data_IF_666081922748
#
_entry.id   IF_666081922748
#
_cell.length_a   1.000
_cell.length_b   1.000
_cell.length_c   1.000
_cell.angle_alpha   90.00
_cell.angle_beta   90.00
_cell.angle_gamma   90.00
#
_symmetry.space_group_name_H-M   'P 1'
#
loop_
_entity.id
_entity.type
_entity.pdbx_description
1 polymer ?
#
# COMPACT_ATOMS: atom_id res chain seq x y z
N UNK A 1 14.12 48.44 28.76
CA UNK A 1 14.37 50.33 29.38
C UNK A 1 13.61 50.02 30.88
N UNK A 2 14.47 50.51 31.93
CA UNK A 2 14.17 50.26 32.84
C UNK A 2 13.10 51.64 33.31
N UNK A 3 12.38 51.27 34.19
CA UNK A 3 11.72 52.00 35.44
C UNK A 3 11.39 51.57 36.79
N UNK A 4 12.73 51.97 37.80
CA UNK A 4 12.36 51.15 39.65
C UNK A 4 11.47 52.65 39.84
N UNK A 5 11.07 52.78 40.69
CA UNK A 5 10.35 53.41 41.74
C UNK A 5 9.93 52.87 43.15
N UNK A 6 10.07 52.36 44.04
CA UNK A 6 10.95 53.18 45.64
C UNK A 6 9.91 53.64 46.32
N UNK A 7 9.04 53.05 47.36
CA UNK A 7 9.66 53.80 48.63
C UNK A 7 8.96 54.65 49.04
N UNK A 8 7.90 54.60 50.39
CA UNK A 8 8.41 55.07 51.70
C UNK A 8 7.88 54.99 52.62
N UNK A 9 8.45 54.91 53.66
CA UNK A 9 8.11 54.52 55.10
C UNK A 9 7.69 55.93 55.97
N UNK A 10 6.57 55.41 56.54
CA UNK A 10 6.57 56.90 57.96
C UNK A 10 6.10 55.91 59.08
N UNK A 11 7.03 56.04 59.79
CA UNK A 11 6.88 55.55 61.52
C UNK A 11 6.62 57.20 62.13
N UNK A 12 5.66 56.93 63.20
CA UNK A 12 5.64 57.85 64.18
C UNK A 12 5.25 56.98 65.66
N UNK A 13 6.42 57.37 66.29
CA UNK A 13 6.24 57.06 67.84
C UNK A 13 5.87 58.23 68.60
N UNK A 14 5.10 58.10 70.01
CA UNK A 14 4.42 58.76 70.82
C UNK A 14 4.28 57.86 71.89
N UNK A 15 4.91 58.58 72.75
CA UNK A 15 5.25 58.37 74.12
C UNK A 15 4.13 58.54 75.48
N UNK A 16 3.85 58.17 76.19
CA UNK A 16 3.33 58.83 77.33
C UNK A 16 2.82 58.04 78.42
N UNK A 17 3.13 58.10 79.32
CA UNK A 17 2.97 57.44 80.51
C UNK A 17 1.89 57.66 81.53
N UNK A 18 1.52 56.51 82.27
CA UNK A 18 0.82 56.37 83.56
C UNK A 18 -0.11 57.10 84.76
N UNK A 19 -1.23 56.03 84.78
CA UNK A 19 -1.53 56.00 85.82
C UNK A 19 -2.46 54.74 86.45
N UNK A 20 -1.94 53.99 87.50
CA UNK A 20 -2.93 53.01 88.18
C UNK A 20 -4.50 53.59 88.44
N UNK A 21 -5.25 51.97 88.59
CA UNK A 21 -6.24 52.16 89.21
C UNK A 21 -7.35 50.71 88.97
N UNK A 22 -6.88 49.88 90.11
CA UNK A 22 -7.36 48.56 89.41
C UNK A 22 -8.70 48.98 89.34
N UNK A 23 -9.01 47.82 87.95
CA UNK A 23 -10.71 47.37 87.82
C UNK A 23 -10.39 46.09 87.12
N UNK A 24 -11.59 44.69 87.70
CA UNK A 24 -11.31 43.38 87.29
C UNK A 24 -11.82 43.46 85.53
N UNK A 25 -10.54 42.57 85.04
CA UNK A 25 -11.26 42.77 83.57
C UNK A 25 -12.13 41.55 83.47
N UNK A 26 -12.40 41.91 82.17
CA UNK A 26 -13.75 40.88 81.47
C UNK A 26 -12.85 40.04 80.75
N UNK A 27 -13.27 38.45 81.31
CA UNK A 27 -12.84 37.87 80.10
C UNK A 27 -13.02 38.06 79.19
N UNK A 28 -11.88 38.38 77.88
CA UNK A 28 -12.47 37.99 76.88
C UNK A 28 -13.21 36.88 76.18
N UNK A 29 -14.30 36.71 75.55
CA UNK A 29 -14.30 35.23 74.99
C UNK A 29 -13.19 34.87 74.02
N UNK A 30 -13.02 33.61 74.16
CA UNK A 30 -12.07 32.44 73.28
C UNK A 30 -12.58 33.11 72.01
N UNK A 31 -11.85 33.39 70.76
CA UNK A 31 -11.61 33.22 69.61
C UNK A 31 -12.54 31.92 69.28
N UNK A 32 -13.82 32.16 68.85
CA UNK A 32 -14.32 30.62 67.82
C UNK A 32 -13.41 30.39 66.88
N UNK A 33 -12.82 29.01 66.66
CA UNK A 33 -11.91 29.15 65.83
C UNK A 33 -12.58 28.86 64.58
N UNK A 34 -11.79 29.64 63.98
CA UNK A 34 -12.31 29.83 62.39
C UNK A 34 -12.73 28.96 61.10
N UNK A 35 -14.14 28.54 60.73
CA UNK A 35 -14.26 27.73 60.22
C UNK A 35 -13.59 26.80 59.61
N UNK A 36 -12.72 25.98 59.35
CA UNK A 36 -12.58 25.03 58.95
C UNK A 36 -12.18 24.56 57.53
N UNK A 37 -11.84 25.73 56.84
CA UNK A 37 -12.22 25.50 54.87
C UNK A 37 -12.13 24.49 54.62
N UNK A 38 -13.25 24.07 53.96
CA UNK A 38 -13.47 22.95 53.43
C UNK A 38 -13.16 22.55 51.46
N UNK A 39 -12.52 21.12 51.37
CA UNK A 39 -12.64 21.18 50.08
C UNK A 39 -13.98 21.14 49.23
N UNK A 40 -13.89 21.53 48.09
CA UNK A 40 -14.99 21.16 47.39
C UNK A 40 -13.78 20.63 45.73
N UNK A 41 -14.94 19.52 45.34
CA UNK A 41 -14.67 19.31 44.26
C UNK A 41 -15.85 19.23 43.17
N UNK A 42 -15.99 19.67 42.05
CA UNK A 42 -16.26 20.84 40.85
C UNK A 42 -16.52 19.63 40.13
N UNK A 43 -17.70 19.45 39.30
CA UNK A 43 -17.57 18.97 38.28
C UNK A 43 -16.96 19.12 36.68
N UNK A 44 -16.16 18.33 36.10
CA UNK A 44 -15.53 18.48 35.13
C UNK A 44 -16.00 18.04 33.84
N UNK A 45 -15.31 18.64 32.23
CA UNK A 45 -16.41 18.56 31.34
C UNK A 45 -14.66 18.36 30.27
N UNK A 46 -14.66 17.19 29.59
CA UNK A 46 -13.52 16.52 28.74
C UNK A 46 -14.02 16.08 27.64
N UNK A 47 -13.29 16.30 26.44
CA UNK A 47 -13.66 15.46 24.97
C UNK A 47 -12.24 14.52 24.86
N UNK A 48 -13.01 13.45 24.49
CA UNK A 48 -12.41 12.29 23.61
C UNK A 48 -12.99 11.67 22.62
N UNK A 49 -12.26 11.11 21.74
CA UNK A 49 -12.70 10.37 20.31
C UNK A 49 -12.84 8.95 20.94
N UNK A 50 -13.56 8.51 20.28
CA UNK A 50 -14.17 6.81 20.23
C UNK A 50 -12.90 6.24 19.76
N UNK A 51 -12.72 4.89 20.54
CA UNK A 51 -11.62 3.71 19.83
C UNK A 51 -10.11 4.70 20.11
N UNK A 52 -9.84 5.65 20.89
CA UNK A 52 -8.34 6.49 21.24
C UNK A 52 -8.54 7.09 22.74
N UNK A 53 -7.35 6.20 23.43
CA UNK A 53 -6.67 6.79 24.36
C UNK A 53 -6.77 8.29 24.88
N UNK A 54 -7.50 9.10 25.72
CA UNK A 54 -7.58 10.31 26.36
C UNK A 54 -6.77 10.37 27.36
N UNK A 55 -5.84 11.53 27.44
CA UNK A 55 -4.96 11.67 28.64
C UNK A 55 -5.73 13.16 29.65
N UNK A 56 -6.20 12.45 30.48
CA UNK A 56 -6.88 13.55 31.41
C UNK A 56 -5.99 13.93 32.36
N UNK A 57 -6.11 15.76 32.50
CA UNK A 57 -4.85 16.31 33.31
C UNK A 57 -5.76 17.40 33.96
N UNK A 58 -4.96 17.46 35.21
CA UNK A 58 -6.15 19.11 35.65
C UNK A 58 -6.87 19.25 36.38
N UNK A 59 -7.80 17.69 36.75
CA UNK A 59 -8.92 17.47 37.41
C UNK A 59 -9.29 18.34 38.68
N UNK A 60 -7.89 18.64 39.54
CA UNK A 60 -7.84 19.74 40.56
C UNK A 60 -8.10 21.20 40.54
N UNK A 61 -8.18 21.13 38.68
CA UNK A 61 -7.93 23.05 38.60
C UNK A 61 -9.00 24.04 39.04
N UNK A 62 -10.56 23.13 38.86
CA UNK A 62 -11.13 24.17 38.88
C UNK A 62 -12.17 23.54 40.60
N UNK A 63 -11.34 22.69 41.31
CA UNK A 63 -11.42 22.64 42.93
C UNK A 63 -11.32 23.61 43.79
N UNK A 64 -11.59 23.61 44.53
CA UNK A 64 -11.15 24.71 45.97
C UNK A 64 -10.48 23.40 46.68
N UNK A 65 -9.04 23.19 46.87
CA UNK A 65 -8.39 22.06 47.56
C UNK A 65 -7.71 22.96 48.92
N UNK A 66 -8.23 22.43 50.26
CA UNK A 66 -7.76 22.93 51.20
C UNK A 66 -7.16 21.83 52.05
N UNK A 67 -6.14 22.19 53.01
CA UNK A 67 -5.42 20.96 54.37
C UNK A 67 -5.51 19.80 52.86
N UNK A 68 -4.17 20.10 52.25
CA UNK A 68 -3.52 19.05 51.12
C UNK A 68 -4.57 18.03 50.80
N UNK A 69 -5.78 18.39 50.50
CA UNK A 69 -6.79 17.82 49.71
C UNK A 69 -6.09 17.06 48.36
N UNK A 70 -6.82 15.72 48.32
CA UNK A 70 -6.02 15.04 47.11
C UNK A 70 -7.33 14.18 46.63
N UNK A 71 -6.82 13.67 45.42
CA UNK A 71 -7.51 12.69 44.97
C UNK A 71 -7.67 11.13 45.67
N UNK A 72 -8.51 10.79 46.36
CA UNK A 72 -8.51 9.59 47.34
C UNK A 72 -9.26 7.97 46.69
N UNK A 73 -10.25 8.21 45.68
CA UNK A 73 -10.58 7.55 45.24
C UNK A 73 -10.87 8.14 43.68
N UNK A 74 -11.09 7.51 42.77
CA UNK A 74 -11.88 7.27 41.42
C UNK A 74 -12.46 6.44 40.80
N UNK A 75 -13.13 6.35 39.88
CA UNK A 75 -14.19 4.64 39.46
C UNK A 75 -13.17 4.17 38.57
N UNK A 76 -12.49 3.58 38.45
CA UNK A 76 -12.24 2.58 37.41
C UNK A 76 -12.59 1.65 36.17
N UNK A 77 -13.97 2.30 36.20
CA UNK A 77 -14.86 1.88 35.01
C UNK A 77 -15.76 2.99 35.18
N UNK A 78 -16.23 4.06 33.96
CA UNK A 78 -17.32 4.84 33.46
C UNK A 78 -18.94 3.79 33.36
N UNK A 79 -19.67 4.90 33.51
CA UNK A 79 -20.71 4.49 32.86
C UNK A 79 -21.61 3.40 31.99
N UNK A 80 -20.34 3.93 31.26
CA UNK A 80 -20.87 3.46 29.79
C UNK A 80 -19.57 2.38 29.20
N UNK A 81 -19.03 2.22 30.24
CA UNK A 81 -18.04 0.88 30.02
C UNK A 81 -16.36 1.15 29.12
N UNK A 82 -16.05 2.23 29.39
CA UNK A 82 -14.73 2.85 29.42
C UNK A 82 -13.76 2.58 29.82
N UNK A 83 -12.84 2.69 30.37
CA UNK A 83 -11.68 2.35 31.60
C UNK A 83 -11.03 3.67 31.70
N UNK A 84 -10.78 3.80 33.31
CA UNK A 84 -9.67 4.74 33.58
C UNK A 84 -8.91 4.33 34.80
N UNK A 85 -7.48 4.49 33.90
CA UNK A 85 -6.51 4.22 34.93
C UNK A 85 -5.33 5.42 35.45
N UNK A 86 -5.17 5.15 36.84
CA UNK A 86 -4.35 6.34 37.08
C UNK A 86 -2.55 5.93 36.93
N UNK A 87 -2.11 7.11 36.16
CA UNK A 87 -0.59 7.38 35.56
C UNK A 87 0.27 7.92 36.56
N UNK A 88 -0.46 7.49 37.78
CA UNK A 88 0.51 8.18 38.99
C UNK A 88 1.48 9.41 39.16
N UNK A 89 1.06 10.19 38.31
CA UNK A 89 1.30 11.44 37.88
C UNK A 89 0.93 12.71 37.74
N UNK A 90 -0.58 12.72 38.45
CA UNK A 90 -1.58 13.34 38.25
C UNK A 90 -2.45 13.43 37.14
N UNK A 91 -1.91 12.33 36.41
CA UNK A 91 -2.85 12.62 35.16
C UNK A 91 -3.99 10.94 35.11
N UNK A 92 -4.77 10.75 34.37
CA UNK A 92 -5.18 9.61 33.96
C UNK A 92 -5.69 9.25 32.50
N UNK A 93 -5.62 7.96 32.23
CA UNK A 93 -5.83 7.46 30.91
C UNK A 93 -7.23 7.07 30.54
N UNK A 94 -8.13 7.83 29.83
CA UNK A 94 -9.81 7.06 29.41
C UNK A 94 -9.27 6.31 28.13
N UNK A 95 -9.65 5.42 28.61
CA UNK A 95 -10.36 4.77 27.34
C UNK A 95 -11.87 4.09 27.09
N UNK A 96 -12.04 4.79 26.27
CA UNK A 96 -13.84 4.57 25.56
C UNK A 96 -14.14 3.12 25.55
N UNK A 97 -15.25 2.81 25.93
CA UNK A 97 -15.93 1.42 25.43
C UNK A 97 -15.74 1.22 23.67
N UNK A 98 -15.45 0.07 22.84
CA UNK A 98 -15.15 -0.29 21.85
C UNK A 98 -16.51 0.36 20.98
N UNK A 99 -15.93 1.36 20.22
CA UNK A 99 -17.28 1.97 19.19
C UNK A 99 -18.41 2.71 19.41
N UNK A 100 -18.26 3.43 20.83
CA UNK A 100 -19.13 4.02 21.63
C UNK A 100 -18.86 5.42 21.52
N UNK A 101 -20.11 6.25 20.68
CA UNK A 101 -20.34 7.66 20.72
C UNK A 101 -21.20 8.13 21.44
N UNK A 102 -20.89 9.05 22.60
CA UNK A 102 -21.76 9.93 23.59
C UNK A 102 -21.28 10.63 24.62
N UNK A 103 -21.93 10.92 25.80
CA UNK A 103 -21.87 11.44 26.87
C UNK A 103 -21.10 9.95 27.65
N UNK A 104 -20.20 9.87 28.25
CA UNK A 104 -19.84 9.02 29.11
C UNK A 104 -19.56 9.98 30.62
N UNK A 105 -19.61 8.87 31.80
CA UNK A 105 -19.14 9.58 32.93
C UNK A 105 -18.46 8.77 34.21
N UNK A 106 -17.46 9.47 34.69
CA UNK A 106 -16.99 8.40 36.07
C UNK A 106 -17.14 9.41 36.94
N UNK A 107 -16.61 8.99 38.41
CA UNK A 107 -16.67 9.99 39.42
C UNK A 107 -15.09 10.06 40.16
N UNK A 108 -14.59 11.08 40.80
CA UNK A 108 -13.53 11.14 41.50
C UNK A 108 -13.95 11.61 42.78
N UNK A 109 -13.40 11.65 44.16
CA UNK A 109 -13.14 11.91 45.53
C UNK A 109 -11.89 12.98 45.71
N UNK A 110 -12.01 13.68 45.86
CA UNK A 110 -10.86 14.47 47.10
C UNK A 110 -11.24 14.76 48.70
N UNK A 111 -10.34 13.76 49.40
CA UNK A 111 -10.14 14.32 50.71
C UNK A 111 -9.50 15.09 51.37
N UNK A 112 -9.08 15.65 52.18
CA UNK A 112 -8.34 16.33 53.10
C UNK A 112 -7.39 15.36 54.25
N UNK A 113 -6.66 15.77 54.29
CA UNK A 113 -5.41 15.33 55.25
C UNK A 113 -6.03 15.34 57.11
N UNK A 114 -6.85 15.71 57.34
CA UNK A 114 -7.70 15.98 58.64
C UNK A 114 -7.53 14.12 59.16
N UNK A 115 -8.12 14.70 60.30
CA UNK A 115 -8.02 12.99 61.30
C UNK A 115 -9.39 13.10 60.96
N UNK A 116 -10.22 13.37 60.87
CA UNK A 116 -11.93 13.10 60.60
C UNK A 116 -11.83 14.10 59.26
N UNK A 117 -11.45 13.11 57.82
CA UNK A 117 -11.38 14.02 56.49
C UNK A 117 -12.67 14.14 56.41
N UNK A 118 -12.70 15.94 55.64
CA UNK A 118 -13.51 15.88 54.93
C UNK A 118 -13.62 15.71 53.05
N UNK A 119 -14.15 15.07 52.96
CA UNK A 119 -14.56 14.69 51.20
C UNK A 119 -15.52 15.82 50.70
N UNK A 120 -15.05 15.71 49.12
CA UNK A 120 -16.09 15.78 48.28
C UNK A 120 -16.18 15.13 46.94
N UNK A 121 -17.33 14.88 46.36
CA UNK A 121 -17.34 13.87 45.20
C UNK A 121 -17.86 15.20 44.02
N UNK A 122 -16.89 14.90 43.02
CA UNK A 122 -17.65 15.50 41.25
C UNK A 122 -17.29 14.18 40.51
N UNK A 123 -18.03 14.64 39.42
CA UNK A 123 -18.57 14.20 38.17
C UNK A 123 -17.66 14.26 37.24
N UNK A 124 -16.88 13.74 36.43
CA UNK A 124 -16.15 13.77 35.02
C UNK A 124 -17.14 13.82 34.27
N UNK A 125 -17.58 14.25 33.17
CA UNK A 125 -18.45 14.38 32.03
C UNK A 125 -17.52 14.50 30.75
N UNK A 126 -17.36 13.22 29.94
CA UNK A 126 -16.50 12.98 29.10
C UNK A 126 -17.32 12.70 27.88
N UNK A 127 -17.48 13.98 27.14
CA UNK A 127 -17.90 14.00 25.43
C UNK A 127 -17.11 13.09 24.43
N UNK A 128 -17.50 12.21 23.96
CA UNK A 128 -16.48 10.64 23.34
C UNK A 128 -17.30 11.21 21.87
N UNK A 129 -16.35 12.32 21.19
CA UNK A 129 -16.75 12.35 19.67
C UNK A 129 -16.48 11.27 18.60
N UNK A 130 -17.48 11.03 17.42
CA UNK A 130 -17.63 9.79 16.18
C UNK A 130 -15.93 10.37 15.83
N UNK A 131 -15.08 9.31 15.44
CA UNK A 131 -14.07 9.54 14.37
C UNK A 131 -14.06 9.99 13.07
N UNK A 132 -15.22 9.89 12.49
CA UNK A 132 -15.23 9.87 11.04
C UNK A 132 -16.59 9.23 10.14
N UNK A 133 -16.96 10.00 9.45
CA UNK A 133 -17.91 8.73 8.43
C UNK A 133 -16.96 8.27 7.36
N UNK A 134 -17.63 7.07 6.94
CA UNK A 134 -16.42 6.98 5.64
C UNK A 134 -17.69 7.77 4.50
N UNK A 135 -16.95 7.16 3.62
CA UNK A 135 -17.22 7.73 2.00
C UNK A 135 -16.82 7.06 0.66
N UNK A 136 -18.19 6.46 0.08
CA UNK A 136 -18.05 5.28 -0.59
C UNK A 136 -18.07 6.05 -2.00
N UNK A 137 -17.06 5.95 -2.84
CA UNK A 137 -16.88 5.89 -4.26
C UNK A 137 -17.23 5.13 -5.11
N UNK A 138 -18.29 5.42 -6.79
CA UNK A 138 -18.05 4.85 -7.59
C UNK A 138 -16.79 3.75 -8.53
N UNK A 139 -17.20 2.87 -8.95
CA UNK A 139 -16.31 1.89 -9.28
C UNK A 139 -16.53 1.37 -10.79
N UNK A 140 -15.65 1.10 -11.53
CA UNK A 140 -15.08 0.45 -12.82
C UNK A 140 -15.04 -0.85 -12.91
N UNK A 141 -15.61 -1.81 -13.47
CA UNK A 141 -15.03 -2.88 -12.96
C UNK A 141 -15.08 -3.67 -14.90
N UNK A 142 -13.90 -4.55 -15.49
CA UNK A 142 -14.19 -4.94 -16.70
C UNK A 142 -14.37 -6.22 -16.45
N UNK A 143 -15.52 -7.11 -17.47
CA UNK A 143 -14.80 -8.62 -17.65
C UNK A 143 -15.33 -9.09 -19.26
N UNK A 144 -15.43 -10.54 -19.48
CA UNK A 144 -15.85 -10.51 -21.28
C UNK A 144 -17.20 -11.23 -20.48
N UNK A 145 -18.03 -11.64 -22.29
CA UNK A 145 -18.91 -12.21 -21.72
C UNK A 145 -18.74 -13.47 -21.29
N UNK A 146 -19.57 -14.11 -20.35
CA UNK A 146 -20.30 -15.88 -19.85
C UNK A 146 -18.64 -15.78 -18.94
N UNK A 147 -17.80 -14.75 -18.59
CA UNK A 147 -16.58 -14.80 -17.87
C UNK A 147 -17.08 -14.04 -16.49
N UNK A 148 -17.26 -15.25 -15.27
CA UNK A 148 -17.41 -14.56 -14.30
C UNK A 148 -15.69 -13.67 -13.45
N UNK A 149 -16.18 -12.66 -12.67
CA UNK A 149 -14.90 -12.54 -12.04
C UNK A 149 -14.53 -12.08 -10.54
N UNK A 150 -13.68 -12.04 -9.69
CA UNK A 150 -13.85 -11.85 -8.39
C UNK A 150 -13.34 -10.24 -8.29
N UNK A 151 -14.18 -9.30 -7.37
CA UNK A 151 -13.50 -8.20 -7.25
C UNK A 151 -13.08 -8.10 -5.96
N UNK A 152 -11.96 -7.70 -5.80
CA UNK A 152 -11.14 -7.65 -4.46
C UNK A 152 -10.66 -6.32 -3.94
N UNK A 153 -11.15 -5.32 -4.69
CA UNK A 153 -10.85 -3.90 -4.40
C UNK A 153 -11.47 -3.13 -4.54
N UNK A 154 -13.25 -3.40 -4.15
CA UNK A 154 -14.10 -2.68 -4.71
C UNK A 154 -13.81 -1.01 -3.65
N UNK A 155 -13.38 -1.59 -2.18
CA UNK A 155 -13.33 -0.22 -1.55
C UNK A 155 -11.87 0.09 -1.09
N UNK A 156 -10.74 0.05 -2.78
CA UNK A 156 -9.50 0.86 -2.46
C UNK A 156 -9.61 2.25 -2.49
N UNK A 157 -10.60 3.17 -3.41
CA UNK A 157 -10.87 4.44 -3.64
C UNK A 157 -11.79 4.78 -2.23
N UNK A 158 -12.24 4.18 -1.41
CA UNK A 158 -13.21 4.77 -0.24
C UNK A 158 -12.59 5.26 0.73
N UNK A 159 -13.23 5.99 1.49
CA UNK A 159 -12.95 6.70 2.66
C UNK A 159 -13.54 5.76 3.63
N UNK A 160 -12.12 4.28 3.99
CA UNK A 160 -13.21 3.32 5.23
C UNK A 160 -12.19 4.00 6.88
N UNK A 161 -12.41 5.22 7.14
CA UNK A 161 -12.52 5.66 8.60
C UNK A 161 -13.41 4.88 9.72
N UNK A 162 -13.27 4.97 10.62
CA UNK A 162 -13.70 4.41 11.67
C UNK A 162 -13.98 3.05 11.51
N UNK A 163 -13.32 2.17 11.03
CA UNK A 163 -13.12 0.79 10.49
C UNK A 163 -13.97 0.51 9.80
N UNK A 164 -14.65 1.63 9.11
CA UNK A 164 -15.68 0.97 8.06
C UNK A 164 -15.49 -0.23 7.02
N UNK A 165 -16.90 -1.01 6.88
CA UNK A 165 -16.78 -2.24 6.29
C UNK A 165 -17.62 -2.63 5.37
N UNK A 166 -17.52 -3.49 4.28
CA UNK A 166 -18.50 -3.52 3.86
C UNK A 166 -19.91 -4.63 4.70
N UNK A 167 -20.94 -3.39 4.41
CA UNK A 167 -22.40 -4.31 5.14
C UNK A 167 -23.03 -4.76 4.22
N UNK A 168 -23.15 -4.42 2.77
CA UNK A 168 -24.37 -4.91 2.23
C UNK A 168 -24.03 -4.96 0.62
N UNK A 169 -24.71 -5.57 0.12
CA UNK A 169 -24.60 -5.47 -1.68
C UNK A 169 -26.35 -5.46 -2.02
N UNK A 170 -26.65 -4.44 -2.94
CA UNK A 170 -27.80 -4.40 -3.22
C UNK A 170 -27.51 -4.83 -5.17
N UNK A 171 -27.95 -6.01 -5.24
CA UNK A 171 -28.33 -6.49 -6.85
C UNK A 171 -29.30 -6.17 -7.22
N UNK A 172 -30.64 -5.55 -7.17
CA UNK A 172 -31.67 -5.50 -7.18
C UNK A 172 -31.83 -4.86 -8.67
N UNK A 173 -30.57 -4.27 -9.36
CA UNK A 173 -30.46 -3.43 -10.91
C UNK A 173 -30.03 -4.69 -11.82
N UNK A 174 -29.26 -5.13 -11.24
CA UNK A 174 -28.09 -5.91 -11.87
C UNK A 174 -28.35 -7.16 -12.67
N UNK A 175 -28.11 -7.23 -13.76
CA UNK A 175 -29.00 -8.79 -15.08
C UNK A 175 -27.75 -10.52 -14.53
N UNK A 176 -26.99 -9.48 -13.89
CA UNK A 176 -25.88 -11.00 -13.23
C UNK A 176 -25.80 -11.81 -11.86
N UNK A 177 -25.85 -12.65 -11.53
CA UNK A 177 -25.24 -13.13 -10.06
C UNK A 177 -24.29 -12.64 -9.63
N UNK A 178 -24.78 -12.17 -8.54
CA UNK A 178 -23.56 -11.31 -7.23
C UNK A 178 -23.50 -11.93 -6.18
N UNK A 179 -22.55 -12.31 -5.59
CA UNK A 179 -22.15 -13.54 -4.34
C UNK A 179 -21.12 -12.47 -3.38
N UNK A 180 -21.39 -12.32 -2.19
CA UNK A 180 -20.18 -11.92 -1.47
C UNK A 180 -19.44 -13.20 -0.63
N UNK A 181 -18.26 -13.33 -1.24
CA UNK A 181 -17.12 -13.99 -0.53
C UNK A 181 -17.12 -13.56 1.18
N UNK A 182 -16.38 -14.91 1.60
CA UNK A 182 -16.14 -15.22 3.10
C UNK A 182 -15.13 -14.64 3.61
N UNK A 183 -13.79 -13.67 2.32
CA UNK A 183 -12.86 -12.65 2.67
C UNK A 183 -13.46 -10.93 2.17
N UNK A 184 -15.23 -10.99 2.19
CA UNK A 184 -15.47 -10.00 1.82
C UNK A 184 -15.00 -9.59 0.12
N UNK A 185 -14.48 -10.16 -0.89
CA UNK A 185 -14.49 -9.97 -2.03
C UNK A 185 -15.68 -10.42 -2.75
N UNK A 186 -16.63 -9.73 -3.64
CA UNK A 186 -17.62 -9.54 -4.55
C UNK A 186 -16.84 -10.15 -6.05
N UNK A 187 -18.07 -11.43 -5.19
CA UNK A 187 -18.11 -12.40 -7.19
C UNK A 187 -18.92 -12.00 -7.31
N UNK A 188 -18.72 -11.30 -9.46
CA UNK A 188 -19.57 -11.24 -10.05
C UNK A 188 -19.77 -12.00 -11.45
N UNK A 189 -20.70 -12.58 -11.51
CA UNK A 189 -21.11 -13.55 -12.89
C UNK A 189 -22.10 -13.21 -14.23
N UNK A 190 -21.54 -12.58 -15.00
CA UNK A 190 -22.78 -11.65 -16.23
C UNK A 190 -23.89 -13.13 -16.46
N UNK A 191 -24.80 -12.32 -16.79
CA UNK A 191 -26.13 -13.01 -17.58
C UNK A 191 -25.68 -13.92 -18.64
N UNK A 192 -26.20 -14.80 -19.10
CA UNK A 192 -25.86 -15.86 -20.26
C UNK A 192 -26.06 -14.93 -21.48
N UNK A 193 -24.93 -14.63 -22.26
CA UNK A 193 -24.77 -13.73 -23.48
C UNK A 193 -24.95 -12.33 -23.13
N UNK A 194 -25.00 -11.84 -22.38
CA UNK A 194 -24.85 -10.12 -21.78
C UNK A 194 -23.46 -9.57 -22.26
N UNK A 195 -23.75 -8.53 -22.96
CA UNK A 195 -22.81 -7.68 -22.88
C UNK A 195 -23.26 -6.06 -22.62
N UNK A 196 -22.37 -5.27 -22.46
CA UNK A 196 -22.83 -3.80 -22.33
C UNK A 196 -22.32 -3.71 -20.66
N UNK A 197 -22.90 -2.76 -19.63
CA UNK A 197 -22.96 -1.72 -18.82
C UNK A 197 -24.12 -2.80 -17.52
N UNK A 198 -23.50 -3.34 -16.44
CA UNK A 198 -24.17 -3.97 -15.67
C UNK A 198 -23.87 -3.23 -14.50
N UNK A 199 -24.83 -2.98 -13.48
CA UNK A 199 -24.71 -1.95 -12.45
C UNK A 199 -25.26 -2.60 -11.01
N UNK A 200 -24.68 -2.38 -9.57
CA UNK A 200 -25.23 -2.76 -8.68
C UNK A 200 -25.06 -1.96 -7.51
N UNK A 201 -25.20 -1.98 -6.71
CA UNK A 201 -24.78 -0.88 -5.44
C UNK A 201 -24.17 -1.69 -3.98
N UNK A 202 -23.07 -1.33 -3.02
CA UNK A 202 -22.58 -1.48 -2.19
C UNK A 202 -22.56 -0.57 -1.07
N UNK A 203 -22.95 -1.02 0.30
CA UNK A 203 -22.82 0.02 1.22
C UNK A 203 -21.81 -0.63 2.19
N UNK A 204 -20.71 0.49 2.73
CA UNK A 204 -20.21 0.42 3.75
C UNK A 204 -20.48 1.30 4.99
N UNK A 205 -20.40 0.25 6.21
CA UNK A 205 -20.73 1.15 7.59
C UNK A 205 -19.59 0.72 8.62
N UNK A 206 -19.36 2.03 9.30
CA UNK A 206 -18.89 2.04 10.57
C UNK A 206 -18.80 1.19 11.84
N UNK A 207 -18.15 1.07 12.27
CA UNK A 207 -18.77 0.29 13.58
C UNK A 207 -19.21 1.00 14.70
N UNK A 208 -19.77 1.73 14.69
CA UNK A 208 -20.94 2.58 15.57
C UNK A 208 -21.55 1.66 16.27
N UNK A 209 -22.04 1.76 17.67
CA UNK A 209 -22.96 1.72 18.42
C UNK A 209 -23.96 2.72 19.38
N UNK A 210 -24.89 3.05 18.94
CA UNK A 210 -26.24 1.72 18.72
C UNK A 210 -26.30 1.97 16.89
N UNK A 211 -25.97 3.05 16.28
CA UNK A 211 -26.49 4.03 14.82
C UNK A 211 -25.06 3.26 14.31
N UNK A 212 -24.61 2.64 13.60
CA UNK A 212 -23.43 2.67 12.60
C UNK A 212 -24.00 4.12 11.33
N UNK A 213 -22.58 4.62 10.71
CA UNK A 213 -22.65 5.45 9.92
C UNK A 213 -22.77 5.00 8.20
N UNK A 214 -23.47 4.96 7.63
CA UNK A 214 -23.01 4.59 5.74
C UNK A 214 -23.11 5.16 4.43
N UNK A 215 -22.20 4.75 3.97
CA UNK A 215 -22.37 5.31 2.69
C UNK A 215 -22.37 4.12 1.84
N UNK A 216 -23.04 4.62 0.79
CA UNK A 216 -23.25 3.71 -0.10
C UNK A 216 -22.48 4.11 -2.13
N UNK A 217 -21.92 3.19 -2.96
CA UNK A 217 -21.79 3.54 -4.10
C UNK A 217 -22.44 2.85 -4.90
N UNK A 218 -21.88 2.98 -6.07
CA UNK A 218 -22.09 2.27 -7.62
C UNK A 218 -21.11 1.41 -8.01
N UNK A 219 -21.11 -0.07 -8.31
CA UNK A 219 -20.36 -0.52 -8.90
C UNK A 219 -20.78 -0.81 -10.23
N UNK A 220 -20.22 -0.32 -11.57
CA UNK A 220 -20.34 -0.68 -13.12
C UNK A 220 -19.62 -1.75 -13.73
N UNK A 221 -20.12 -2.83 -13.64
CA UNK A 221 -19.26 -4.16 -14.59
C UNK A 221 -19.73 -3.87 -16.19
N UNK A 222 -18.44 -3.21 -16.82
CA UNK A 222 -18.59 -3.21 -18.31
C UNK A 222 -18.76 -4.73 -19.04
N UNK A 223 -19.45 -5.18 -19.12
CA UNK A 223 -19.63 -6.75 -20.07
C UNK A 223 -18.92 -6.88 -21.30
N UNK A 224 -17.54 -7.25 -21.95
CA UNK A 224 -17.34 -6.90 -23.03
C UNK A 224 -17.43 -8.48 -24.11
N UNK A 225 -17.13 -8.11 -25.68
CA UNK A 225 -16.95 -9.39 -26.58
C UNK A 225 -15.44 -9.52 -26.11
N UNK A 226 -15.54 -10.41 -26.08
CA UNK A 226 -13.89 -11.50 -26.67
C UNK A 226 -13.74 -11.17 -27.92
N UNK A 227 -12.01 -10.92 -28.02
CA UNK A 227 -11.26 -10.92 -29.63
C UNK A 227 -11.40 -12.51 -29.97
N UNK A 228 -11.58 -12.59 -30.63
CA UNK A 228 -11.23 -13.85 -31.24
C UNK A 228 -9.95 -14.09 -31.85
N UNK A 229 -8.69 -14.52 -31.44
CA UNK A 229 -7.73 -15.01 -32.50
C UNK A 229 -7.73 -16.30 -33.30
N UNK A 230 -6.89 -16.66 -34.04
CA UNK A 230 -7.16 -17.57 -34.48
C UNK A 230 -4.93 -17.96 -34.19
N UNK A 231 -5.43 -18.84 -32.76
CA UNK A 231 -4.29 -19.06 -32.15
C UNK A 231 -4.11 -20.70 -33.06
N UNK A 232 -2.24 -20.42 -33.15
CA UNK A 232 -1.70 -21.34 -34.01
C UNK A 232 -1.75 -22.86 -33.61
N UNK A 233 -2.45 -23.83 -33.63
CA UNK A 233 -2.62 -25.34 -32.91
C UNK A 233 -1.13 -25.58 -31.97
N UNK A 234 -0.25 -24.94 -32.50
CA UNK A 234 1.02 -25.38 -31.65
C UNK A 234 0.45 -24.99 -30.63
N UNK A 235 0.20 -24.01 -30.12
CA UNK A 235 -0.01 -22.96 -29.06
C UNK A 235 -1.29 -22.95 -28.29
N UNK A 236 -2.26 -23.53 -29.06
CA UNK A 236 -3.59 -23.42 -28.55
C UNK A 236 -3.77 -24.15 -26.92
N UNK A 237 -2.71 -25.20 -26.72
CA UNK A 237 -2.65 -25.62 -25.58
C UNK A 237 -2.35 -24.79 -24.42
N UNK A 238 -1.41 -23.82 -24.53
CA UNK A 238 -0.98 -22.79 -23.67
C UNK A 238 -2.00 -21.34 -23.71
N UNK A 239 -2.59 -21.16 -25.05
CA UNK A 239 -3.58 -19.79 -24.94
C UNK A 239 -4.73 -19.96 -24.94
N UNK A 240 -5.07 -21.39 -25.18
CA UNK A 240 -6.45 -21.80 -25.81
C UNK A 240 -7.46 -21.03 -24.53
N UNK A 241 -7.18 -21.20 -23.29
CA UNK A 241 -7.98 -20.44 -22.62
C UNK A 241 -7.88 -19.21 -22.42
N UNK A 242 -7.27 -18.29 -22.59
CA UNK A 242 -6.65 -17.27 -22.98
C UNK A 242 -7.93 -16.32 -23.54
N UNK A 243 -8.27 -15.13 -22.64
CA UNK A 243 -9.87 -14.08 -23.38
C UNK A 243 -9.05 -12.66 -22.86
N UNK A 244 -9.03 -12.58 -24.19
CA UNK A 244 -8.78 -11.17 -24.64
C UNK A 244 -9.62 -10.42 -25.09
N UNK A 245 -9.65 -8.72 -24.26
CA UNK A 245 -10.96 -8.07 -25.03
C UNK A 245 -10.29 -6.07 -25.70
N UNK A 246 -10.99 -5.67 -26.69
CA UNK A 246 -10.24 -4.57 -26.95
C UNK A 246 -10.87 -3.31 -25.88
N UNK A 247 -9.65 -3.70 -24.42
CA UNK A 247 -9.89 -3.07 -23.21
C UNK A 247 -8.62 -3.43 -22.55
N UNK A 248 -7.66 -2.09 -22.59
CA UNK A 248 -6.52 -2.43 -21.71
C UNK A 248 -6.40 -3.57 -20.29
N UNK A 249 -7.34 -2.91 -19.50
CA UNK A 249 -7.29 -3.21 -18.35
C UNK A 249 -7.94 -4.95 -18.38
N UNK A 250 -8.54 -5.53 -18.82
CA UNK A 250 -9.04 -6.72 -19.06
C UNK A 250 -7.68 -7.60 -19.53
N UNK A 251 -7.07 -7.24 -20.68
CA UNK A 251 -6.43 -7.81 -22.05
C UNK A 251 -4.86 -8.02 -21.01
N UNK A 252 -4.45 -6.71 -20.15
CA UNK A 252 -3.09 -6.46 -19.59
C UNK A 252 -3.25 -7.25 -18.45
N UNK A 253 -4.54 -7.51 -17.48
CA UNK A 253 -4.37 -8.68 -16.83
C UNK A 253 -4.74 -9.95 -17.35
N UNK A 254 -5.58 -10.20 -18.02
CA UNK A 254 -5.55 -11.62 -18.85
C UNK A 254 -4.01 -12.25 -18.68
N UNK A 255 -3.30 -11.26 -19.35
CA UNK A 255 -2.10 -12.00 -19.97
C UNK A 255 -1.11 -11.24 -18.76
N UNK A 256 -1.29 -11.10 -17.75
CA UNK A 256 -0.75 -10.78 -16.28
C UNK A 256 -0.69 -12.45 -15.47
N UNK A 257 -2.30 -12.43 -15.29
CA UNK A 257 -2.39 -13.60 -14.53
C UNK A 257 -2.26 -15.10 -15.23
N UNK A 258 -2.36 -15.11 -16.80
CA UNK A 258 -1.87 -16.31 -17.38
C UNK A 258 -0.20 -16.62 -17.44
N UNK A 259 0.92 -15.68 -17.66
CA UNK A 259 2.15 -15.22 -17.52
C UNK A 259 1.89 -15.85 -15.84
N UNK A 260 1.86 -15.11 -14.85
CA UNK A 260 1.89 -15.94 -13.41
C UNK A 260 1.19 -17.24 -12.88
N UNK A 261 0.40 -17.44 -13.85
CA UNK A 261 -0.12 -19.44 -13.95
C UNK A 261 0.85 -20.37 -14.34
N UNK A 262 1.32 -19.85 -15.44
CA UNK A 262 2.17 -20.83 -15.85
C UNK A 262 3.61 -20.66 -15.96
N UNK A 263 4.05 -19.55 -15.30
CA UNK A 263 5.23 -19.78 -14.70
C UNK A 263 5.44 -20.80 -13.45
N UNK A 264 5.37 -22.20 -13.75
CA UNK A 264 5.52 -22.94 -12.65
C UNK A 264 7.00 -23.44 -11.89
N UNK A 265 7.34 -23.21 -13.06
CA UNK A 265 9.10 -23.06 -12.36
C UNK A 265 10.03 -21.94 -11.54
N UNK A 266 10.42 -21.27 -10.78
CA UNK A 266 11.49 -20.16 -10.32
C UNK A 266 12.59 -20.77 -10.21
N UNK A 267 13.45 -20.40 -10.90
CA UNK A 267 15.31 -20.81 -11.45
C UNK A 267 15.70 -20.00 -10.37
N UNK A 268 17.33 -20.64 -9.37
CA UNK A 268 17.76 -19.93 -8.66
C UNK A 268 18.96 -19.19 -9.81
N UNK A 269 19.27 -17.95 -9.29
CA UNK A 269 20.58 -17.51 -10.18
C UNK A 269 21.20 -18.65 -10.93
N UNK A 270 21.86 -19.33 -9.92
CA UNK A 270 23.12 -20.50 -10.21
C UNK A 270 22.12 -21.34 -11.54
N UNK A 271 21.34 -21.97 -11.78
CA UNK A 271 20.79 -22.91 -12.31
C UNK A 271 20.62 -21.72 -14.02
N UNK A 272 20.24 -20.96 -14.52
CA UNK A 272 20.59 -20.02 -15.13
C UNK A 272 21.53 -20.72 -16.53
N UNK A 273 22.78 -20.97 -15.76
CA UNK A 273 23.56 -21.67 -16.50
C UNK A 273 23.37 -23.07 -17.13
N UNK A 274 22.26 -23.78 -16.97
CA UNK A 274 21.87 -25.24 -17.19
C UNK A 274 20.93 -24.46 -19.22
N UNK A 275 19.97 -23.70 -18.34
CA UNK A 275 19.29 -23.61 -19.35
C UNK A 275 19.19 -22.41 -20.43
N UNK A 276 20.12 -21.11 -20.10
CA UNK A 276 20.11 -19.75 -20.69
C UNK A 276 21.13 -20.37 -22.33
N UNK A 277 22.59 -21.20 -22.07
CA UNK A 277 22.70 -21.16 -23.62
C UNK A 277 22.14 -22.25 -24.41
N UNK A 278 21.28 -23.23 -23.82
CA UNK A 278 20.12 -23.84 -24.99
C UNK A 278 19.23 -22.83 -25.41
N UNK A 279 18.59 -22.02 -24.27
CA UNK A 279 18.02 -20.66 -25.36
C UNK A 279 18.46 -19.45 -26.20
N UNK A 280 19.75 -19.17 -25.94
CA UNK A 280 21.12 -18.80 -26.75
C UNK A 280 21.57 -19.50 -27.40
N UNK A 281 21.07 -20.59 -27.90
CA UNK A 281 21.60 -21.70 -28.88
C UNK A 281 22.26 -21.06 -30.65
N UNK A 282 23.18 -21.20 -30.88
CA UNK A 282 23.20 -20.79 -32.26
C UNK A 282 22.43 -21.80 -33.32
N UNK A 283 21.87 -21.35 -34.54
CA UNK A 283 20.67 -21.91 -34.93
C UNK A 283 21.46 -23.11 -36.08
N UNK A 284 22.53 -22.53 -36.34
CA UNK A 284 23.24 -23.12 -37.43
C UNK A 284 24.00 -24.01 -36.13
N UNK A 285 24.51 -23.62 -35.28
CA UNK A 285 25.62 -24.52 -34.36
C UNK A 285 25.43 -24.15 -32.75
N UNK A 286 24.45 -25.47 -32.71
CA UNK A 286 24.27 -25.66 -31.45
C UNK A 286 25.23 -25.90 -30.51
N UNK A 287 26.70 -25.88 -30.64
CA UNK A 287 27.57 -25.87 -29.76
C UNK A 287 27.99 -24.82 -29.33
N UNK A 288 27.80 -23.79 -30.00
CA UNK A 288 27.60 -22.21 -29.56
C UNK A 288 26.60 -21.62 -29.04
N UNK A 289 26.88 -20.41 -28.92
CA UNK A 289 25.58 -19.27 -27.96
C UNK A 289 25.53 -18.03 -29.01
N UNK A 290 24.70 -16.72 -29.26
CA UNK A 290 24.60 -15.86 -29.88
C UNK A 290 24.67 -14.79 -29.01
N UNK A 291 25.60 -14.10 -28.99
CA UNK A 291 25.99 -12.91 -28.04
C UNK A 291 25.19 -11.86 -28.30
N UNK A 292 24.35 -11.70 -27.24
CA UNK A 292 23.53 -10.13 -27.16
C UNK A 292 24.20 -8.94 -27.70
N UNK A 293 23.68 -8.04 -28.45
CA UNK A 293 24.08 -7.07 -29.27
C UNK A 293 25.39 -7.42 -30.15
N UNK A 294 26.39 -8.19 -30.35
CA UNK A 294 27.50 -8.09 -30.89
C UNK A 294 26.98 -9.36 -32.17
N UNK A 295 25.84 -10.40 -31.82
CA UNK A 295 25.75 -11.30 -33.00
C UNK A 295 26.49 -12.32 -33.06
N UNK A 296 28.05 -12.55 -32.49
CA UNK A 296 28.62 -13.65 -32.16
C UNK A 296 28.71 -14.60 -31.81
N UNK A 297 28.71 -15.61 -32.55
CA UNK A 297 28.84 -17.07 -32.20
C UNK A 297 29.59 -17.64 -31.79
N UNK A 298 29.79 -18.03 -30.11
CA UNK A 298 30.63 -18.42 -29.49
C UNK A 298 30.77 -19.64 -28.97
N UNK A 299 31.75 -20.21 -28.36
CA UNK A 299 31.38 -21.69 -27.94
C UNK A 299 31.02 -21.46 -26.20
N UNK A 300 29.90 -22.41 -26.42
CA UNK A 300 29.10 -22.25 -24.93
C UNK A 300 29.61 -22.18 -23.71
N UNK A 301 30.76 -22.88 -23.80
CA UNK A 301 31.65 -23.20 -22.45
C UNK A 301 32.71 -22.00 -22.21
N UNK A 302 32.53 -20.96 -22.62
CA UNK A 302 33.32 -19.66 -22.93
C UNK A 302 32.45 -18.70 -21.87
N UNK A 303 31.53 -19.41 -20.76
CA UNK A 303 31.24 -17.98 -20.17
C UNK A 303 32.29 -17.80 -18.66
N UNK A 304 31.99 -16.44 -18.32
CA UNK A 304 32.64 -16.04 -17.09
C UNK A 304 31.98 -16.74 -15.67
N UNK A 305 32.61 -17.28 -15.30
CA UNK A 305 32.40 -17.91 -13.74
C UNK A 305 33.43 -18.43 -12.83
N UNK A 306 34.12 -18.31 -11.90
CA UNK A 306 34.95 -18.61 -10.74
C UNK A 306 34.69 -20.47 -10.72
N UNK A 307 34.16 -20.88 -11.06
CA UNK A 307 33.51 -22.81 -11.12
C UNK A 307 33.93 -22.90 -12.31
N UNK A 308 34.18 -22.29 -13.74
CA UNK A 308 34.47 -22.37 -14.95
C UNK A 308 35.58 -22.99 -15.25
N UNK A 309 36.85 -24.13 -15.46
CA UNK A 309 37.33 -24.18 -15.65
C UNK A 309 37.81 -24.07 -17.18
N UNK A 310 37.20 -23.48 -18.00
CA UNK A 310 37.25 -23.66 -19.50
C UNK A 310 37.60 -22.15 -19.54
N UNK A 311 38.51 -22.08 -20.87
CA UNK A 311 39.68 -21.05 -21.42
C UNK A 311 39.28 -20.87 -22.68
N UNK A 312 39.21 -19.88 -23.55
CA UNK A 312 39.13 -18.64 -22.41
C UNK A 312 37.40 -18.48 -22.33
N UNK A 313 37.54 -17.55 -21.39
CA UNK A 313 36.28 -17.19 -20.83
C UNK A 313 35.83 -15.55 -21.33
N UNK A 314 35.06 -15.41 -22.22
CA UNK A 314 34.85 -14.14 -22.99
C UNK A 314 33.49 -13.97 -22.49
N UNK A 315 32.30 -14.38 -22.50
CA UNK A 315 30.88 -13.36 -22.03
C UNK A 315 30.32 -13.84 -20.95
N UNK A 316 29.43 -13.58 -20.19
CA UNK A 316 28.66 -13.52 -18.95
C UNK A 316 26.85 -13.47 -19.31
N UNK A 317 26.40 -13.41 -18.45
CA UNK A 317 25.05 -12.97 -18.48
C UNK A 317 24.75 -11.56 -18.34
N UNK A 318 23.89 -11.31 -19.34
CA UNK A 318 23.39 -9.88 -19.36
C UNK A 318 21.95 -9.80 -18.78
N UNK A 319 21.49 -8.79 -17.59
CA UNK A 319 20.25 -8.64 -17.56
C UNK A 319 19.31 -7.45 -18.77
N UNK A 320 18.97 -7.87 -19.27
CA UNK A 320 18.66 -6.71 -20.84
C UNK A 320 17.78 -5.79 -19.56
N UNK A 321 16.78 -6.13 -18.61
CA UNK A 321 16.33 -4.77 -17.98
C UNK A 321 17.22 -5.00 -16.40
N UNK A 322 17.63 -4.06 -16.30
CA UNK A 322 19.63 -3.96 -15.02
C UNK A 322 18.85 -4.55 -13.58
N UNK A 323 19.44 -5.60 -13.55
CA UNK A 323 19.36 -6.46 -11.76
C UNK A 323 18.80 -5.09 -10.70
N UNK A 324 19.89 -4.09 -10.81
CA UNK A 324 19.82 -2.91 -9.93
C UNK A 324 18.70 -2.11 -10.15
N UNK A 325 17.82 -2.23 -10.84
CA UNK A 325 16.72 -1.42 -11.60
C UNK A 325 15.43 -2.30 -11.70
N UNK A 326 15.26 -3.67 -10.73
CA UNK A 326 14.31 -4.36 -10.50
C UNK A 326 13.51 -4.16 -9.43
N UNK A 327 11.87 -4.57 -9.15
CA UNK A 327 11.67 -4.11 -8.08
C UNK A 327 11.08 -5.73 -7.57
N UNK A 328 11.11 -6.78 -8.45
CA UNK A 328 11.34 -8.44 -7.73
C UNK A 328 12.18 -8.73 -7.72
N UNK A 329 12.53 -9.33 -6.53
CA UNK A 329 13.78 -10.42 -6.54
C UNK A 329 13.38 -11.97 -7.78
N UNK A 330 12.42 -12.31 -7.87
CA UNK A 330 12.12 -13.36 -8.87
C UNK A 330 12.07 -13.15 -9.86
N UNK A 331 11.95 -12.01 -10.19
CA UNK A 331 12.67 -11.56 -11.74
C UNK A 331 14.49 -11.33 -12.12
N UNK A 332 15.03 -11.54 -11.16
CA UNK A 332 16.53 -11.59 -11.25
C UNK A 332 16.76 -12.59 -11.98
N UNK A 333 16.26 -13.95 -11.79
CA UNK A 333 16.78 -15.31 -12.31
C UNK A 333 15.85 -16.11 -13.64
N UNK A 334 14.83 -14.63 -13.96
CA UNK A 334 14.01 -14.94 -15.23
C UNK A 334 14.77 -15.26 -16.50
N UNK A 335 14.39 -16.31 -17.00
CA UNK A 335 15.31 -16.26 -18.58
C UNK A 335 14.58 -15.66 -19.42
N UNK A 336 13.39 -15.08 -19.52
CA UNK A 336 12.84 -14.45 -20.62
C UNK A 336 13.29 -12.65 -20.86
N UNK A 337 14.50 -12.23 -19.79
CA UNK A 337 15.16 -10.85 -19.81
C UNK A 337 17.06 -11.34 -19.31
N UNK A 338 17.31 -12.57 -19.11
CA UNK A 338 18.49 -12.84 -19.36
C UNK A 338 19.08 -13.53 -20.52
N UNK A 339 20.24 -12.94 -20.72
CA UNK A 339 21.44 -13.03 -22.27
C UNK A 339 22.51 -13.68 -22.00
N UNK A 340 22.92 -13.98 -22.95
CA UNK A 340 24.82 -14.19 -22.93
C UNK A 340 24.92 -12.92 -23.77
N UNK A 341 25.85 -12.13 -23.09
CA UNK A 341 26.36 -11.06 -24.45
C UNK A 341 27.90 -10.97 -23.58
N UNK A 342 28.80 -10.55 -24.58
CA UNK A 342 30.31 -10.18 -24.72
C UNK A 342 30.61 -9.21 -23.36
N UNK A 343 31.65 -10.44 -22.40
CA UNK A 343 31.75 -9.59 -21.56
C UNK A 343 32.34 -7.87 -21.22
N UNK A 344 33.32 -7.31 -22.33
CA UNK A 344 33.62 -6.30 -22.47
C UNK A 344 31.98 -5.10 -22.90
N UNK A 345 31.57 -5.72 -23.78
CA UNK A 345 30.52 -5.18 -24.22
C UNK A 345 29.00 -4.95 -22.87
N UNK A 346 29.25 -5.87 -22.34
CA UNK A 346 28.12 -5.87 -21.45
C UNK A 346 28.62 -5.01 -19.97
N UNK A 347 30.05 -4.93 -19.95
CA UNK A 347 30.70 -3.97 -18.97
C UNK A 347 30.37 -2.90 -19.41
N UNK A 348 30.14 -2.39 -20.54
CA UNK A 348 30.13 -0.96 -21.08
C UNK A 348 28.48 -0.75 -21.01
N UNK A 349 27.93 -1.43 -21.44
CA UNK A 349 26.29 -1.27 -21.27
C UNK A 349 25.97 -0.94 -19.88
N UNK A 350 26.16 -1.44 -18.92
CA UNK A 350 26.17 -1.06 -17.65
C UNK A 350 24.48 -0.75 -17.04
N UNK A 351 24.35 -0.23 -16.77
CA UNK A 351 22.45 0.35 -16.46
C UNK A 351 21.93 1.30 -17.00
N UNK A 352 22.37 1.81 -18.27
CA UNK A 352 22.21 2.99 -19.15
C UNK A 352 20.29 2.77 -19.88
N UNK A 353 19.91 3.64 -19.64
CA UNK A 353 18.29 3.39 -20.34
C UNK A 353 18.60 3.56 -21.64
N UNK A 354 17.62 2.60 -22.36
CA UNK A 354 17.94 2.62 -23.72
C UNK A 354 17.36 3.61 -24.14
N UNK A 355 17.35 4.12 -25.44
CA UNK A 355 17.80 5.15 -26.06
C UNK A 355 17.56 4.82 -27.72
N UNK A 356 16.56 5.68 -28.94
CA UNK A 356 16.83 5.32 -30.29
C UNK A 356 18.28 5.63 -30.62
N UNK A 357 18.82 4.93 -31.56
CA UNK A 357 20.15 4.97 -32.70
C UNK A 357 20.00 4.20 -33.97
N UNK A 358 20.66 3.70 -34.28
CA UNK A 358 21.02 3.19 -35.85
C UNK A 358 22.09 2.54 -36.18
N UNK A 359 21.99 1.36 -37.03
CA UNK A 359 23.60 0.59 -37.27
C UNK A 359 23.25 -0.65 -35.97
N UNK A 360 24.90 -0.79 -35.36
CA UNK A 360 25.28 -1.76 -34.55
C UNK A 360 24.90 -1.07 -32.72
N UNK A 361 25.36 -2.07 -32.21
CA UNK A 361 25.23 -1.69 -30.56
C UNK A 361 26.19 -0.17 -30.38
N UNK A 362 25.60 0.57 -29.79
CA UNK A 362 26.40 2.10 -29.19
C UNK A 362 26.01 2.77 -27.65
N UNK A 363 26.94 3.05 -27.40
CA UNK A 363 26.51 4.28 -26.15
C UNK A 363 26.37 5.43 -26.43
N UNK A 364 24.96 5.95 -26.50
CA UNK A 364 25.10 7.48 -27.13
C UNK A 364 25.14 8.19 -25.79
N UNK A 365 25.72 9.25 -25.84
CA UNK A 365 26.13 10.55 -25.31
C UNK A 365 26.43 9.71 -23.57
N UNK A 366 27.52 9.06 -23.86
CA UNK A 366 28.01 8.02 -22.19
C UNK A 366 26.99 8.22 -21.27
N UNK A 367 25.59 8.09 -21.44
CA UNK A 367 24.60 7.73 -20.63
C UNK A 367 23.54 7.31 -21.04
N UNK A 368 23.01 6.33 -22.24
CA UNK A 368 22.05 5.73 -23.10
C UNK A 368 22.69 4.89 -23.79
N UNK A 369 21.91 3.79 -24.13
CA UNK A 369 22.72 2.53 -24.80
C UNK A 369 21.38 2.21 -25.70
N UNK A 370 22.09 1.65 -27.27
CA UNK A 370 21.47 1.71 -28.45
C UNK A 370 21.54 0.23 -28.43
N UNK A 371 21.35 -1.15 -28.00
CA UNK A 371 20.89 -2.04 -28.64
C UNK A 371 21.49 -3.00 -30.07
N UNK A 372 21.10 -1.73 -30.98
CA UNK A 372 21.91 -2.43 -32.55
C UNK A 372 20.26 -2.67 -32.97
N UNK A 373 20.51 -2.66 -34.66
CA UNK A 373 18.91 -3.07 -35.58
C UNK A 373 18.19 -3.95 -35.17
N UNK A 374 19.01 -5.11 -35.53
CA UNK A 374 19.08 -6.36 -34.98
C UNK A 374 18.53 -7.36 -33.34
N UNK A 375 18.77 -6.38 -32.50
CA UNK A 375 18.42 -6.26 -30.90
C UNK A 375 17.52 -5.85 -30.03
N UNK A 376 16.96 -4.53 -30.93
CA UNK A 376 15.74 -3.54 -30.49
C UNK A 376 14.50 -3.86 -30.21
N UNK A 377 13.93 -5.30 -31.09
CA UNK A 377 12.71 -5.59 -30.93
C UNK A 377 12.85 -6.54 -29.65
N UNK A 378 13.75 -7.37 -29.58
CA UNK A 378 14.10 -8.32 -28.33
C UNK A 378 14.02 -8.00 -27.44
N UNK A 379 14.61 -6.42 -27.21
CA UNK A 379 15.10 -5.64 -25.75
C UNK A 379 13.36 -5.44 -25.61
N UNK A 380 12.61 -4.58 -26.29
CA UNK A 380 11.16 -4.43 -26.46
C UNK A 380 10.62 -5.45 -25.91
N UNK A 381 10.48 -6.23 -26.43
CA UNK A 381 9.65 -7.87 -25.97
C UNK A 381 9.60 -8.37 -24.70
N UNK A 382 10.90 -8.53 -24.55
CA UNK A 382 11.35 -8.56 -23.24
C UNK A 382 10.91 -7.56 -22.00
N UNK A 383 11.02 -6.58 -21.55
CA UNK A 383 10.72 -5.40 -21.42
C UNK A 383 8.93 -5.44 -21.27
N UNK A 384 8.17 -5.47 -22.57
CA UNK A 384 7.10 -6.03 -22.19
C UNK A 384 6.30 -7.10 -21.32
N UNK A 385 7.18 -8.30 -21.32
CA UNK A 385 7.42 -9.23 -20.67
C UNK A 385 7.54 -9.35 -18.92
N UNK A 386 8.28 -8.23 -18.74
CA UNK A 386 8.70 -7.88 -17.47
C UNK A 386 7.88 -6.91 -16.97
N UNK A 387 7.13 -6.66 -17.50
CA UNK A 387 6.52 -5.00 -16.97
C UNK A 387 4.89 -6.07 -16.91
N UNK A 388 4.58 -7.01 -17.77
CA UNK A 388 3.18 -7.64 -17.33
C UNK A 388 3.19 -8.81 -16.28
N UNK A 389 4.61 -9.40 -15.94
CA UNK A 389 4.27 -10.45 -15.34
C UNK A 389 5.06 -9.94 -14.38
N UNK A 390 5.50 -9.17 -13.71
CA UNK A 390 5.75 -8.39 -12.67
C UNK A 390 6.16 -6.74 -11.94
N UNK A 391 4.99 -6.33 -13.02
CA UNK A 391 5.07 -4.82 -13.01
C UNK A 391 5.89 -4.16 -13.04
N UNK A 392 7.09 -4.19 -13.75
CA UNK A 392 8.33 -3.69 -14.06
C UNK A 392 7.60 -2.09 -14.94
N UNK A 393 8.16 -1.67 -14.42
CA UNK A 393 8.53 0.42 -15.02
C UNK A 393 8.78 0.55 -16.59
N UNK A 394 8.28 0.93 -17.42
CA UNK A 394 8.97 1.37 -18.87
C UNK A 394 10.17 1.96 -18.03
N UNK A 395 9.85 3.43 -17.43
CA UNK A 395 10.71 4.67 -17.54
C UNK A 395 12.02 4.96 -16.91
N UNK A 396 12.34 3.38 -15.97
CA UNK A 396 13.37 2.95 -14.80
C UNK A 396 14.44 2.39 -16.55
N UNK A 397 13.78 2.10 -17.71
CA UNK A 397 15.15 1.71 -18.98
C UNK A 397 14.58 2.04 -19.79
N UNK A 398 13.68 2.94 -20.58
CA UNK A 398 13.43 3.55 -21.29
C UNK A 398 11.94 4.47 -21.45
N UNK A 399 11.54 4.69 -22.95
CA UNK A 399 10.08 5.39 -23.00
C UNK A 399 9.18 3.72 -23.40
N UNK A 400 7.83 4.29 -22.87
CA UNK A 400 6.99 2.80 -23.44
C UNK A 400 7.13 3.54 -25.29
N UNK A 401 7.00 4.60 -25.86
CA UNK A 401 6.69 4.80 -27.19
C UNK A 401 7.83 4.41 -27.94
N UNK A 402 9.41 4.13 -27.33
CA UNK A 402 10.51 3.78 -28.03
C UNK A 402 9.97 2.07 -28.17
N UNK A 403 10.12 1.25 -26.95
CA UNK A 403 9.98 0.19 -27.15
C UNK A 403 8.56 -0.37 -28.29
N UNK A 404 7.31 0.49 -27.94
CA UNK A 404 6.57 0.04 -29.10
C UNK A 404 6.67 0.15 -30.84
N UNK A 405 7.66 1.34 -30.99
CA UNK A 405 8.68 1.30 -31.94
C UNK A 405 9.53 0.34 -32.25
N UNK A 406 10.29 -0.28 -31.51
CA UNK A 406 10.95 -1.39 -32.02
C UNK A 406 10.60 -2.77 -32.15
N UNK A 407 9.62 -3.33 -31.20
CA UNK A 407 8.42 -3.79 -31.84
C UNK A 407 7.80 -4.13 -33.26
N UNK A 408 7.33 -2.83 -33.49
CA UNK A 408 7.25 -2.65 -35.02
C UNK A 408 8.50 -3.05 -35.72
N UNK A 409 9.23 -2.46 -35.70
CA UNK A 409 10.42 -1.97 -36.51
C UNK A 409 11.56 -3.25 -37.10
N UNK A 410 11.14 -3.84 -35.58
CA UNK A 410 12.55 -5.37 -35.13
C UNK A 410 11.66 -6.40 -35.15
N UNK A 411 10.81 -7.16 -36.30
CA UNK A 411 9.88 -8.31 -35.91
C UNK A 411 10.47 -9.55 -35.38
N UNK A 412 9.54 -10.59 -34.90
CA UNK A 412 10.11 -11.40 -34.23
C UNK A 412 10.64 -12.45 -34.95
N UNK A 413 12.18 -12.61 -34.65
CA UNK A 413 12.95 -13.65 -35.38
C UNK A 413 13.12 -15.43 -34.90
N UNK A 414 13.30 -16.03 -35.78
CA UNK A 414 13.71 -17.29 -35.76
C UNK A 414 14.57 -18.02 -34.07
N UNK A 415 14.90 -17.01 -34.08
CA UNK A 415 16.13 -16.99 -32.91
C UNK A 415 15.48 -16.97 -31.64
N UNK A 416 14.42 -15.99 -31.65
CA UNK A 416 13.36 -15.56 -30.53
C UNK A 416 12.41 -16.90 -30.22
N UNK A 417 12.36 -17.41 -31.03
CA UNK A 417 10.97 -17.96 -31.43
C UNK A 417 11.62 -19.49 -29.98
N UNK A 418 12.77 -19.74 -30.75
CA UNK A 418 13.49 -20.85 -30.65
C UNK A 418 13.63 -20.72 -28.55
N UNK A 419 14.24 -19.67 -28.31
CA UNK A 419 14.29 -19.19 -27.07
C UNK A 419 12.96 -19.70 -25.98
N UNK A 420 11.74 -18.80 -26.63
CA UNK A 420 10.77 -18.96 -26.18
C UNK A 420 10.22 -20.54 -25.84
N UNK A 421 10.49 -21.34 -26.88
CA UNK A 421 10.42 -23.02 -26.54
C UNK A 421 11.55 -23.45 -25.54
N UNK A 422 12.30 -23.19 -25.61
CA UNK A 422 13.33 -23.37 -24.90
C UNK A 422 13.41 -23.20 -23.03
N UNK A 423 12.41 -21.87 -22.83
CA UNK A 423 12.52 -21.25 -21.36
C UNK A 423 11.28 -21.83 -21.31
N UNK A 424 10.09 -21.93 -21.98
CA UNK A 424 8.43 -22.59 -21.68
C UNK A 424 8.96 -23.73 -20.77
N UNK A 425 10.13 -24.27 -22.07
CA UNK A 425 10.11 -26.18 -21.51
C UNK A 425 11.17 -26.32 -19.67
N UNK A 426 11.72 -25.15 -19.26
CA UNK A 426 12.25 -24.68 -18.14
C UNK A 426 11.66 -23.79 -16.67
N UNK A 427 11.26 -23.35 -17.30
CA UNK A 427 10.70 -22.45 -16.32
C UNK A 427 8.78 -22.58 -16.59
N UNK A 428 8.12 -23.13 -17.63
CA UNK A 428 6.65 -23.41 -18.02
C UNK A 428 5.80 -22.43 -18.30
N UNK A 429 6.33 -21.08 -18.19
CA UNK A 429 5.82 -19.72 -19.24
C UNK A 429 6.79 -19.32 -20.55
N UNK A 430 5.90 -18.37 -21.40
CA UNK A 430 6.21 -17.72 -22.71
C UNK A 430 6.34 -16.65 -22.23
N UNK A 431 6.71 -15.68 -23.13
CA UNK A 431 6.65 -14.53 -23.49
C UNK A 431 5.63 -14.58 -24.39
N UNK A 432 4.60 -13.89 -24.23
CA UNK A 432 3.72 -13.47 -25.17
C UNK A 432 4.12 -12.41 -26.36
N UNK A 433 4.46 -11.48 -25.80
CA UNK A 433 5.10 -10.47 -26.82
C UNK A 433 6.12 -11.47 -28.55
N UNK A 434 6.63 -12.81 -27.92
CA UNK A 434 7.42 -13.19 -28.87
C UNK A 434 6.14 -14.25 -29.66
N UNK A 435 5.40 -14.76 -29.25
CA UNK A 435 4.24 -15.84 -29.83
C UNK A 435 3.37 -14.50 -30.54
N UNK A 436 3.15 -13.40 -30.05
CA UNK A 436 2.18 -12.68 -30.85
C UNK A 436 2.21 -11.35 -30.48
N UNK A 437 3.46 -10.21 -31.26
CA UNK A 437 3.80 -8.88 -31.26
C UNK A 437 2.72 -8.02 -31.24
N UNK A 438 1.49 -8.27 -31.72
CA UNK A 438 0.33 -7.16 -31.37
C UNK A 438 -0.19 -7.31 -29.86
N UNK A 439 0.12 -8.06 -29.37
CA UNK A 439 -0.17 -7.70 -27.34
C UNK A 439 0.26 -6.67 -26.92
N UNK A 440 1.21 -6.24 -27.70
CA UNK A 440 1.71 -4.84 -27.18
C UNK A 440 1.11 -3.97 -28.01
N UNK A 441 0.79 -4.04 -29.08
CA UNK A 441 -0.35 -2.67 -29.40
C UNK A 441 -1.93 -2.81 -29.14
N UNK A 442 -2.35 -3.93 -28.41
CA UNK A 442 -3.71 -4.24 -28.01
C UNK A 442 -3.48 -3.46 -26.89
N UNK A 443 -2.72 -3.53 -25.84
CA UNK A 443 -2.83 -3.11 -24.72
C UNK A 443 -2.00 -1.81 -24.45
N UNK A 444 -1.22 -1.33 -25.17
CA UNK A 444 -0.54 0.22 -25.04
C UNK A 444 -0.56 0.98 -25.98
N UNK A 445 -1.34 0.16 -27.03
CA UNK A 445 -1.55 1.17 -28.50
C UNK A 445 -0.35 1.69 -29.28
N UNK A 446 -0.22 2.88 -29.85
CA UNK A 446 0.81 3.16 -31.25
C UNK A 446 1.06 2.51 -32.47
N UNK A 447 1.92 1.88 -33.48
CA UNK A 447 1.81 1.96 -34.81
C UNK A 447 1.31 0.22 -34.63
N UNK A 448 0.27 -0.41 -35.22
CA UNK A 448 0.05 -1.63 -34.88
C UNK A 448 1.46 -2.56 -35.36
N UNK A 449 1.76 -3.52 -34.65
CA UNK A 449 2.83 -4.90 -34.52
C UNK A 449 2.07 -5.73 -35.56
N UNK A 450 2.86 -6.97 -36.13
CA UNK A 450 2.83 -7.90 -36.40
C UNK A 450 1.57 -8.62 -35.85
N UNK A 451 0.59 -9.41 -35.95
CA UNK A 451 -0.45 -9.88 -35.85
C UNK A 451 -0.36 -11.45 -36.04
N UNK A 452 0.15 -12.22 -35.62
CA UNK A 452 1.03 -13.81 -35.69
C UNK A 452 -0.73 -14.71 -35.27
N UNK A 453 -1.66 -14.03 -35.00
CA UNK A 453 -3.15 -14.72 -34.40
C UNK A 453 -4.12 -14.18 -35.70
N UNK A 454 -3.97 -13.85 -36.35
CA UNK A 454 -5.01 -13.09 -37.47
C UNK A 454 -5.33 -14.70 -38.29
#
# INVERSE_FOLDING_TARGET
MKKISILTLFSVVFFGCSSDSGTTEPIEPTPTPDPIAKSVAVNDAIQAIEDQETIISGLLSNDTVENNARITRFDGNSNNGGTIVDNRNNTYTYEPAKSYVGVDTFTYTICDSETVPNCSTATVAITVEDEGMPIAMDDIFYTVKNTAITINNALVNDSVLDDASLASIDSASSFGVIAINSNGSIQYTPAADFTGDDTFTYTICDDDTPNPTCATATITVSVLNAINFNIPAGLDYYYGDLILANNVDVSYNQLKNHTVKNHTTILSYGQRHTYLYNADADLSNSDNVILMYSSESRYWQEYTSGTNAYQPQTFNTEHIYPQSKLNSDLAVSDLHHLRSADANINSERLNYPYTSGSGTYQLINNNSWYPGDEWKGDVARMIFYLNVRYGETFEKVGTLELFLQWNVEDPVSPFEEQRNNVIESAQGDRNPFIDNPYLATLIWGGTPAENKWQ
#
